data_IF_437801068542
#
_entry.id   IF_437801068542
#
_cell.length_a   1.000
_cell.length_b   1.000
_cell.length_c   1.000
_cell.angle_alpha   90.00
_cell.angle_beta   90.00
_cell.angle_gamma   90.00
#
_symmetry.space_group_name_H-M   'P 1'
#
loop_
_entity.id
_entity.type
_entity.pdbx_description
1 polymer ?
#
# COMPACT_ATOMS: atom_id res chain seq x y z
N UNK A 1 -9.02 10.07 -10.68
CA UNK A 1 -8.64 9.29 -9.95
C UNK A 1 -8.66 8.82 -8.43
N UNK A 2 -8.44 10.20 -7.82
CA UNK A 2 -8.76 9.38 -6.51
C UNK A 2 -10.38 9.70 -6.19
N UNK A 3 -10.83 10.82 -6.41
CA UNK A 3 -12.47 11.24 -6.31
C UNK A 3 -13.52 9.79 -7.15
N UNK A 4 -13.01 9.46 -8.24
CA UNK A 4 -13.64 9.12 -9.57
C UNK A 4 -13.48 7.18 -9.03
N UNK A 5 -12.21 6.95 -8.62
CA UNK A 5 -12.30 5.31 -9.26
C UNK A 5 -11.70 4.99 -7.06
N UNK A 6 -10.57 5.39 -6.36
CA UNK A 6 -10.34 4.96 -5.56
C UNK A 6 -10.93 5.29 -4.28
N UNK A 7 -10.99 6.20 -3.84
CA UNK A 7 -12.30 6.53 -2.90
C UNK A 7 -13.40 6.04 -3.06
N UNK A 8 -14.05 5.49 -3.87
CA UNK A 8 -15.73 4.95 -3.81
C UNK A 8 -15.15 3.32 -3.45
N UNK A 9 -14.52 2.84 -4.06
CA UNK A 9 -13.75 1.69 -3.51
C UNK A 9 -13.30 1.45 -2.32
N UNK A 10 -12.45 2.07 -2.16
CA UNK A 10 -12.25 2.44 -0.52
C UNK A 10 -13.83 2.25 0.71
N UNK A 11 -13.91 2.75 0.09
CA UNK A 11 -15.44 3.29 1.48
C UNK A 11 -16.08 2.33 1.10
N UNK A 12 -16.54 1.53 0.07
CA UNK A 12 -17.02 0.71 0.09
C UNK A 12 -16.56 -0.87 0.32
N UNK A 13 -15.43 -1.12 0.79
CA UNK A 13 -14.56 -1.88 1.53
C UNK A 13 -14.65 -1.70 2.67
N UNK A 14 -13.95 -0.36 3.08
CA UNK A 14 -13.93 0.10 4.31
C UNK A 14 -14.19 1.22 4.72
N UNK A 15 -14.88 1.85 5.93
CA UNK A 15 -15.14 3.58 6.64
C UNK A 15 -13.72 3.44 7.42
N UNK A 16 -13.01 2.56 7.68
CA UNK A 16 -11.79 2.61 8.70
C UNK A 16 -10.00 2.33 7.52
N UNK A 17 -9.86 3.59 7.52
CA UNK A 17 -8.77 3.92 6.73
C UNK A 17 -8.11 5.14 6.44
N UNK A 18 -7.00 4.82 6.58
CA UNK A 18 -6.19 6.53 6.13
C UNK A 18 -5.38 6.45 5.18
N UNK A 19 -5.63 7.60 4.36
CA UNK A 19 -4.90 7.70 3.03
C UNK A 19 -3.39 8.05 3.32
N UNK A 20 -2.63 7.80 2.35
CA UNK A 20 -1.18 8.00 2.83
C UNK A 20 -0.91 8.65 1.34
N UNK A 21 0.08 9.89 1.08
CA UNK A 21 0.88 10.34 -0.21
C UNK A 21 1.84 10.69 -0.10
N UNK A 22 2.72 10.45 -1.06
CA UNK A 22 4.13 11.29 -0.90
C UNK A 22 4.69 12.62 -0.92
N UNK A 23 3.30 13.52 -1.04
CA UNK A 23 3.15 15.02 -1.05
C UNK A 23 4.45 15.03 -2.62
N UNK A 24 4.47 14.46 -3.30
CA UNK A 24 5.47 15.11 -5.18
C UNK A 24 4.56 16.05 -4.95
N UNK A 25 5.59 17.16 -6.21
CA UNK A 25 5.16 18.24 -6.22
C UNK A 25 3.69 18.65 -6.85
N UNK A 26 2.87 17.57 -7.80
CA UNK A 26 1.51 17.70 -8.48
C UNK A 26 0.68 17.50 -7.17
N UNK A 27 1.08 16.22 -6.22
CA UNK A 27 0.13 16.18 -5.16
C UNK A 27 0.13 17.19 -4.02
N UNK A 28 0.87 17.92 -3.70
CA UNK A 28 1.14 19.29 -2.70
C UNK A 28 0.80 19.99 -3.43
N UNK A 29 -0.48 20.62 -4.63
CA UNK A 29 -1.12 21.30 -5.04
C UNK A 29 -2.50 21.78 -3.99
N UNK A 30 -2.83 22.94 -3.61
CA UNK A 30 -4.06 23.41 -2.54
C UNK A 30 -5.03 22.76 -2.73
N UNK A 31 -5.72 22.51 -4.34
CA UNK A 31 -6.85 21.83 -4.69
C UNK A 31 -7.31 20.41 -4.08
N UNK A 32 -5.57 19.39 -4.00
CA UNK A 32 -5.69 18.37 -3.74
C UNK A 32 -5.58 18.46 -2.25
N UNK A 33 -5.27 18.94 -1.58
CA UNK A 33 -5.24 19.33 -0.08
C UNK A 33 -6.31 19.40 0.60
N UNK A 34 -7.41 20.45 -0.13
CA UNK A 34 -8.49 21.31 0.12
C UNK A 34 -9.35 19.90 -0.06
N UNK A 35 -9.13 18.87 -1.11
CA UNK A 35 -10.24 17.85 -1.04
C UNK A 35 -9.86 17.08 -0.28
N UNK A 36 -8.63 16.71 0.24
CA UNK A 36 -8.34 15.49 1.32
C UNK A 36 -9.06 16.19 2.45
N UNK A 37 -8.82 17.46 3.05
CA UNK A 37 -9.36 18.10 4.04
C UNK A 37 -10.64 17.53 4.60
N UNK A 38 -11.41 18.08 2.95
CA UNK A 38 -13.09 17.75 2.98
C UNK A 38 -13.35 15.84 3.20
N UNK A 39 -13.24 15.29 2.33
CA UNK A 39 -13.10 13.81 2.09
C UNK A 39 -12.74 13.14 3.63
N UNK A 40 -11.47 13.44 3.80
CA UNK A 40 -10.71 12.56 5.15
C UNK A 40 -10.34 13.34 6.26
N UNK A 41 -10.95 14.36 6.87
CA UNK A 41 -10.44 15.31 7.93
C UNK A 41 -9.83 14.21 8.81
N UNK A 42 -8.92 14.54 9.32
CA UNK A 42 -8.31 13.74 10.66
C UNK A 42 -7.64 12.30 10.12
N UNK A 43 -8.00 11.96 8.40
CA UNK A 43 -7.97 10.55 7.84
C UNK A 43 -6.91 10.20 6.78
N UNK A 44 -5.98 11.31 7.01
CA UNK A 44 -5.25 11.37 5.73
C UNK A 44 -3.82 11.89 6.43
N UNK A 45 -2.45 11.37 5.57
CA UNK A 45 -0.93 11.85 5.97
C UNK A 45 -0.34 12.26 4.50
N UNK A 46 0.22 13.21 4.81
CA UNK A 46 1.16 14.14 3.73
C UNK A 46 2.06 14.90 4.51
N UNK A 47 2.60 15.85 3.36
CA UNK A 47 2.94 16.93 3.90
C UNK A 47 2.34 17.77 4.48
N UNK A 48 1.82 18.78 5.39
CA UNK A 48 1.26 19.57 5.96
C UNK A 48 1.19 21.24 6.73
N UNK A 49 0.59 21.64 6.06
CA UNK A 49 0.53 22.97 6.17
C UNK A 49 -0.59 23.79 7.37
N UNK A 50 0.08 24.67 7.76
CA UNK A 50 -0.87 25.20 9.07
C UNK A 50 -2.61 25.03 8.75
N UNK A 51 -2.99 25.13 7.98
CA UNK A 51 -4.68 24.92 7.90
C UNK A 51 -4.82 23.53 7.16
N UNK A 52 -4.07 22.71 6.88
CA UNK A 52 -4.40 20.76 7.02
C UNK A 52 -4.74 20.20 7.90
N UNK A 53 -5.69 19.11 7.87
CA UNK A 53 -6.38 18.20 9.05
C UNK A 53 -5.52 17.14 8.56
N UNK A 54 -4.40 17.09 8.23
CA UNK A 54 -3.37 15.88 8.05
C UNK A 54 -3.13 15.43 9.58
N UNK A 55 -3.51 13.97 9.79
CA UNK A 55 -2.97 13.00 10.94
C UNK A 55 -1.56 14.02 11.62
N UNK A 56 -0.59 13.54 10.68
CA UNK A 56 0.93 14.58 11.12
C UNK A 56 1.31 14.30 10.02
N UNK A 57 2.14 15.58 9.75
CA UNK A 57 2.66 15.65 8.43
C UNK A 57 3.94 14.30 8.39
N UNK A 58 4.07 14.47 6.75
CA UNK A 58 4.70 13.27 6.66
C UNK A 58 5.94 13.91 6.54
N UNK A 59 7.33 13.14 7.30
CA UNK A 59 8.91 13.56 7.02
C UNK A 59 9.34 13.63 5.53
N UNK A 60 10.18 14.93 5.53
CA UNK A 60 10.72 14.51 4.37
C UNK A 60 11.65 13.78 4.11
N UNK A 61 11.75 12.39 3.57
CA UNK A 61 12.78 11.34 3.68
C UNK A 61 12.71 10.64 4.68
N UNK A 62 11.89 9.61 4.77
CA UNK A 62 11.84 8.55 5.69
C UNK A 62 13.08 7.49 5.47
N UNK A 63 14.30 7.46 6.52
CA UNK A 63 14.85 6.58 5.90
C UNK A 63 15.00 5.05 5.83
N UNK A 64 14.00 4.45 6.97
CA UNK A 64 13.21 3.43 6.54
C UNK A 64 12.64 2.78 5.54
N UNK A 65 12.14 3.95 4.65
CA UNK A 65 11.67 3.45 3.20
C UNK A 65 12.50 3.40 2.06
N UNK A 66 13.85 3.64 2.46
CA UNK A 66 14.91 2.96 1.53
C UNK A 66 15.25 1.61 1.94
N UNK A 67 15.22 1.17 3.22
CA UNK A 67 15.26 0.29 3.57
C UNK A 67 14.16 -1.06 2.80
N UNK A 68 13.18 -0.43 2.72
CA UNK A 68 12.17 -1.34 1.98
C UNK A 68 12.14 -1.12 0.57
N UNK A 69 12.53 -0.05 0.05
CA UNK A 69 12.99 0.03 -1.22
C UNK A 69 14.17 -0.82 -1.66
N UNK A 70 15.39 -0.71 -0.80
CA UNK A 70 16.22 -1.71 -0.70
C UNK A 70 16.15 -3.17 -1.00
N UNK A 71 15.06 -3.73 0.13
CA UNK A 71 14.46 -4.86 0.03
C UNK A 71 13.53 -5.37 -1.41
N UNK A 72 13.18 -4.70 -1.29
CA UNK A 72 12.17 -4.89 -3.25
C UNK A 72 13.12 -4.53 -3.92
N UNK A 73 14.24 -3.46 -3.94
CA UNK A 73 15.28 -4.08 -5.41
C UNK A 73 15.94 -5.56 -4.99
N UNK A 74 16.16 -5.89 -4.01
CA UNK A 74 16.71 -7.11 -3.94
C UNK A 74 16.50 -8.29 -4.42
N UNK A 75 15.08 -8.09 -4.81
CA UNK A 75 14.06 -8.80 -5.19
C UNK A 75 13.84 -9.48 -6.54
N UNK A 76 14.95 -10.32 -6.77
CA UNK A 76 15.08 -10.84 -8.20
C UNK A 76 13.58 -11.31 -8.83
N UNK A 77 13.66 -11.29 -10.07
CA UNK A 77 12.76 -11.99 -10.74
C UNK A 77 12.93 -13.31 -10.95
N UNK A 78 14.19 -13.86 -10.43
CA UNK A 78 14.31 -15.17 -10.30
C UNK A 78 13.75 -15.98 -8.84
N UNK A 79 13.42 -14.89 -7.82
CA UNK A 79 13.09 -15.02 -6.70
C UNK A 79 11.52 -14.96 -6.61
N UNK A 80 11.02 -14.15 -7.51
CA UNK A 80 9.37 -14.48 -7.75
C UNK A 80 9.46 -15.40 -7.98
N UNK A 81 9.68 -15.92 -9.96
CA UNK A 81 9.75 -17.25 -10.31
C UNK A 81 10.02 -18.60 -9.58
N UNK A 82 10.47 -18.73 -8.83
CA UNK A 82 11.18 -19.63 -7.85
C UNK A 82 9.47 -19.68 -6.89
N UNK A 83 9.44 -18.56 -6.07
CA UNK A 83 8.11 -18.57 -5.45
C UNK A 83 7.01 -18.67 -5.73
N UNK A 84 7.07 -18.28 -7.22
CA UNK A 84 5.26 -18.99 -7.85
C UNK A 84 5.53 -20.30 -8.00
N UNK A 85 6.41 -20.71 -8.36
CA UNK A 85 6.83 -22.23 -8.38
C UNK A 85 6.89 -23.30 -7.62
N UNK A 86 7.46 -22.83 -6.79
CA UNK A 86 7.08 -23.42 -5.31
C UNK A 86 5.69 -23.25 -4.81
N UNK A 87 4.89 -22.54 -4.84
CA UNK A 87 3.64 -22.69 -4.27
C UNK A 87 2.67 -23.26 -5.76
N UNK A 88 2.93 -23.04 -6.96
CA UNK A 88 2.03 -24.07 -7.85
C UNK A 88 2.57 -25.24 -7.62
N UNK A 89 3.75 -25.89 -7.23
CA UNK A 89 4.01 -26.94 -7.02
C UNK A 89 3.03 -28.36 -5.63
N UNK A 90 3.61 -27.27 -4.41
CA UNK A 90 2.43 -27.34 -3.33
C UNK A 90 1.32 -27.37 -3.08
N UNK A 91 0.39 -26.59 -4.39
CA UNK A 91 -1.37 -26.57 -4.74
C UNK A 91 -0.96 -27.89 -5.32
N UNK A 92 -0.21 -28.54 -6.45
CA UNK A 92 -0.48 -29.47 -6.75
C UNK A 92 -0.11 -31.13 -6.00
N UNK A 93 0.78 -30.67 -5.39
CA UNK A 93 0.48 -31.56 -4.15
C UNK A 93 -0.10 -32.14 -3.07
N UNK A 94 -0.73 -30.93 -2.60
CA UNK A 94 -2.01 -30.70 -1.58
C UNK A 94 -3.18 -31.11 -2.32
N UNK A 95 -3.26 -31.06 -3.99
CA UNK A 95 -4.81 -31.33 -4.38
C UNK A 95 -4.42 -33.39 -4.61
N UNK A 96 -3.57 -33.87 -5.52
CA UNK A 96 -2.78 -35.08 -5.22
C UNK A 96 -2.99 -35.71 -3.73
N UNK A 97 -2.89 -34.85 -2.88
CA UNK A 97 -3.28 -35.87 -1.68
C UNK A 97 -4.53 -35.03 -0.78
N UNK A 98 -5.31 -34.77 -1.75
CA UNK A 98 -6.64 -35.18 -1.30
C UNK A 98 -6.90 -33.54 -0.41
N UNK A 99 -6.18 -32.91 0.06
CA UNK A 99 -6.26 -31.98 0.68
C UNK A 99 -5.70 -32.32 2.18
N UNK A 100 -5.25 -33.58 2.62
CA UNK A 100 -4.35 -34.08 3.61
C UNK A 100 -3.53 -32.89 4.07
N UNK A 101 -3.11 -33.11 5.34
CA UNK A 101 -1.86 -32.56 5.92
C UNK A 101 -0.46 -33.04 5.59
N UNK A 102 0.44 -32.43 5.12
CA UNK A 102 1.51 -32.42 4.36
C UNK A 102 2.47 -32.20 4.88
N UNK A 103 3.72 -32.96 5.56
CA UNK A 103 4.83 -32.38 6.81
C UNK A 103 5.90 -32.92 6.38
N UNK A 104 5.99 -33.18 5.32
CA UNK A 104 7.52 -33.65 4.46
C UNK A 104 7.35 -33.15 2.96
N UNK A 105 8.07 -32.30 2.63
CA UNK A 105 8.83 -31.78 1.46
C UNK A 105 9.90 -31.26 1.79
#
# INVERSE_FOLDING_TARGET
>A
MLQTWLFPQLQADSDEFVFQQDGAPPHWKLEVRRYLNGELPQRWIGRKGNDDLAIHPWPPRFPDLTVIKDAVNAVTPDLISNVWEEFDYRIDVCRAAGGSHIEHL
#
